data_IF_758681817045
#
_entry.id   IF_758681817045
#
_cell.length_a   1.000
_cell.length_b   1.000
_cell.length_c   1.000
_cell.angle_alpha   90.00
_cell.angle_beta   90.00
_cell.angle_gamma   90.00
#
_symmetry.space_group_name_H-M   'P 1'
#
loop_
_entity.id
_entity.type
_entity.pdbx_description
1 polymer ?
#
# COMPACT_ATOMS: atom_id res chain seq x y z
N UNK A 1 24.16 -5.37 -49.31
CA UNK A 1 24.13 -4.56 -47.94
C UNK A 1 23.31 -5.26 -47.01
N UNK A 2 24.42 -6.36 -46.49
CA UNK A 2 24.48 -6.92 -45.29
C UNK A 2 23.75 -6.96 -43.66
N UNK A 3 22.78 -6.86 -43.46
CA UNK A 3 21.96 -6.54 -42.15
C UNK A 3 22.68 -7.99 -41.24
N UNK A 4 23.45 -7.32 -40.66
CA UNK A 4 24.32 -8.28 -39.70
C UNK A 4 23.42 -7.66 -38.23
N UNK A 5 22.75 -9.25 -38.12
CA UNK A 5 22.00 -9.65 -36.82
C UNK A 5 22.91 -9.57 -36.02
N UNK A 6 22.94 -8.56 -34.60
CA UNK A 6 23.11 -8.76 -33.50
C UNK A 6 21.94 -9.99 -32.53
N UNK A 7 22.92 -10.96 -32.50
CA UNK A 7 22.41 -11.81 -32.02
C UNK A 7 22.99 -11.59 -30.41
N UNK A 8 22.56 -10.50 -29.48
CA UNK A 8 23.04 -10.74 -28.48
C UNK A 8 23.15 -11.70 -27.80
N UNK A 9 24.54 -12.21 -27.02
CA UNK A 9 25.01 -13.08 -26.43
C UNK A 9 23.86 -13.20 -25.39
N UNK A 10 22.57 -13.66 -24.56
CA UNK A 10 21.89 -14.08 -23.21
C UNK A 10 22.98 -14.14 -22.37
N UNK A 11 23.58 -13.55 -21.69
CA UNK A 11 24.36 -14.03 -20.22
C UNK A 11 23.45 -15.05 -19.76
N UNK A 12 24.13 -15.84 -19.02
CA UNK A 12 23.57 -16.92 -18.04
C UNK A 12 23.58 -16.17 -16.93
N UNK A 13 23.13 -16.19 -16.21
CA UNK A 13 22.93 -15.94 -14.53
C UNK A 13 22.59 -17.52 -13.86
N UNK A 14 23.86 -18.02 -13.27
CA UNK A 14 23.27 -19.39 -12.74
C UNK A 14 22.74 -18.63 -11.24
N UNK A 15 22.15 -20.24 -10.41
CA UNK A 15 21.19 -19.58 -8.99
C UNK A 15 22.31 -19.05 -7.88
N UNK A 16 23.57 -19.58 -8.19
CA UNK A 16 24.31 -18.77 -7.05
C UNK A 16 24.50 -17.57 -7.10
N UNK A 17 24.81 -17.16 -8.43
CA UNK A 17 25.21 -15.46 -8.60
C UNK A 17 23.55 -14.99 -8.21
N UNK A 18 22.49 -15.19 -8.52
CA UNK A 18 21.37 -14.71 -8.38
C UNK A 18 21.17 -14.58 -6.75
N UNK A 19 21.15 -15.66 -6.54
CA UNK A 19 21.18 -15.48 -4.98
C UNK A 19 22.03 -14.46 -4.26
N UNK A 20 23.64 -14.50 -4.22
CA UNK A 20 24.27 -13.69 -3.76
C UNK A 20 24.15 -11.81 -4.32
N UNK A 21 23.68 -11.84 -5.67
CA UNK A 21 23.23 -10.22 -5.77
C UNK A 21 21.77 -9.75 -5.24
N UNK A 22 20.57 -11.25 -4.72
CA UNK A 22 19.38 -10.72 -4.22
C UNK A 22 20.39 -10.27 -2.54
N UNK A 23 21.04 -10.97 -1.59
CA UNK A 23 21.17 -11.20 -0.86
C UNK A 23 22.06 -9.40 -0.37
N UNK A 24 22.52 -8.90 -1.23
CA UNK A 24 23.24 -7.68 -1.24
C UNK A 24 22.41 -6.47 -1.42
N UNK A 25 21.21 -7.11 -2.62
CA UNK A 25 20.58 -5.59 -3.36
C UNK A 25 19.30 -5.86 -1.90
N UNK A 26 18.99 -6.73 -1.13
CA UNK A 26 17.79 -6.44 -0.50
C UNK A 26 18.34 -6.44 1.01
N UNK A 27 19.77 -6.10 1.00
CA UNK A 27 20.56 -5.68 2.50
C UNK A 27 20.54 -6.96 3.49
N UNK A 28 20.81 -8.05 2.94
CA UNK A 28 20.78 -9.29 4.19
C UNK A 28 22.23 -9.64 4.02
N UNK A 29 23.05 -9.03 3.54
CA UNK A 29 24.35 -9.45 3.71
C UNK A 29 24.88 -8.24 5.11
N UNK A 30 25.84 -8.47 5.80
CA UNK A 30 25.95 -7.91 7.01
C UNK A 30 26.33 -6.59 6.64
N UNK A 31 27.31 -6.35 5.35
CA UNK A 31 28.34 -5.19 5.07
C UNK A 31 26.87 -4.29 4.50
N UNK A 32 25.76 -4.72 3.80
CA UNK A 32 24.75 -3.64 3.06
C UNK A 32 23.51 -3.20 4.26
N UNK A 33 24.09 -3.78 5.44
CA UNK A 33 22.95 -3.21 6.47
C UNK A 33 22.91 -2.09 7.10
N UNK A 34 21.81 -1.20 7.06
CA UNK A 34 21.29 0.13 7.46
C UNK A 34 20.61 0.09 8.46
N UNK A 35 20.29 1.29 9.67
CA UNK A 35 19.10 1.29 10.67
C UNK A 35 18.29 2.73 9.68
N UNK A 36 18.89 2.71 8.59
CA UNK A 36 18.23 3.93 7.91
C UNK A 36 16.72 3.30 7.48
N UNK A 37 15.55 3.26 7.87
CA UNK A 37 14.18 2.76 7.43
C UNK A 37 13.96 3.07 6.20
N UNK A 38 14.17 4.33 5.38
CA UNK A 38 13.25 4.72 4.59
C UNK A 38 14.18 4.15 3.34
N UNK A 39 15.47 4.05 3.58
CA UNK A 39 17.04 3.63 2.36
C UNK A 39 16.10 1.80 2.38
N UNK A 40 16.17 1.24 3.50
CA UNK A 40 15.84 -0.39 3.40
C UNK A 40 14.46 -0.30 2.56
N UNK A 41 13.24 0.35 2.68
CA UNK A 41 11.97 0.56 1.52
C UNK A 41 12.38 0.86 0.64
N UNK A 42 13.12 1.76 0.23
CA UNK A 42 13.58 2.17 -1.39
C UNK A 42 14.31 0.50 -2.41
N UNK A 43 15.16 0.85 -1.29
CA UNK A 43 16.10 -0.76 -2.14
C UNK A 43 15.10 -1.76 -2.61
N UNK A 44 14.18 -1.79 -1.72
CA UNK A 44 13.13 -3.18 -1.62
C UNK A 44 11.77 -2.69 -2.73
N UNK A 45 11.66 -1.53 -3.01
CA UNK A 45 10.87 -0.46 -3.75
C UNK A 45 9.43 -0.43 -2.79
N UNK A 46 9.40 -1.29 -1.41
CA UNK A 46 8.00 -1.34 -0.72
C UNK A 46 8.32 -2.55 0.21
N UNK A 47 7.85 -2.21 1.44
CA UNK A 47 7.59 -3.69 2.16
C UNK A 47 6.05 -3.64 2.06
N UNK A 48 6.05 -5.28 1.45
CA UNK A 48 4.69 -5.84 2.23
C UNK A 48 4.04 -5.48 3.71
N UNK A 49 2.95 -5.33 3.06
CA UNK A 49 1.98 -5.16 5.36
C UNK A 49 0.98 -5.21 5.20
N UNK A 50 0.07 -6.31 4.38
CA UNK A 50 -1.40 -7.07 4.96
C UNK A 50 -1.23 -7.50 6.20
N UNK A 51 -0.08 -7.91 6.73
CA UNK A 51 0.34 -8.13 8.14
C UNK A 51 0.78 -7.21 8.30
N UNK A 52 0.73 -5.85 9.00
CA UNK A 52 1.58 -4.74 9.88
C UNK A 52 2.61 -5.70 10.58
N UNK A 53 2.97 -6.37 11.01
CA UNK A 53 3.98 -7.53 12.26
C UNK A 53 5.22 -7.53 10.95
N UNK A 54 4.77 -7.95 9.61
CA UNK A 54 5.43 -8.03 8.86
C UNK A 54 6.52 -6.87 8.21
N UNK A 55 6.37 -5.92 8.33
CA UNK A 55 7.02 -4.81 7.90
C UNK A 55 8.17 -4.55 9.16
N UNK A 56 7.83 -4.52 10.52
CA UNK A 56 8.79 -4.56 11.53
C UNK A 56 10.04 -5.12 11.35
N UNK A 57 9.92 -6.45 10.99
CA UNK A 57 10.18 -7.94 11.23
C UNK A 57 11.38 -7.70 9.62
N UNK A 58 10.59 -7.32 8.68
CA UNK A 58 11.39 -6.88 7.31
C UNK A 58 12.40 -5.95 7.44
N UNK A 59 11.61 -5.36 8.36
CA UNK A 59 12.79 -3.96 8.34
C UNK A 59 14.08 -4.45 9.26
N UNK A 60 14.02 -4.71 10.26
CA UNK A 60 15.36 -5.35 11.52
C UNK A 60 15.83 -6.87 11.52
N UNK A 61 15.38 -7.05 10.10
CA UNK A 61 15.78 -8.23 9.72
C UNK A 61 17.37 -7.28 8.55
N UNK A 62 16.91 -6.04 7.86
CA UNK A 62 18.23 -5.52 7.34
C UNK A 62 18.57 -4.56 7.79
N UNK A 63 18.10 -4.38 9.28
CA UNK A 63 19.04 -2.97 10.28
C UNK A 63 19.95 -3.93 10.25
N UNK A 64 21.52 -2.97 10.53
CA UNK A 64 22.76 -3.41 11.45
C UNK A 64 22.59 -3.26 12.69
N UNK A 65 21.58 -2.78 13.31
CA UNK A 65 21.44 -2.67 14.94
C UNK A 65 19.75 -2.65 14.94
N UNK A 66 19.44 -3.85 14.95
CA UNK A 66 17.81 -4.42 14.90
C UNK A 66 16.53 -3.59 15.93
N UNK A 67 16.18 -2.89 15.46
CA UNK A 67 15.42 -2.04 16.40
C UNK A 67 13.84 -1.52 16.15
N UNK A 68 12.69 -2.06 16.54
CA UNK A 68 11.42 -2.00 15.90
C UNK A 68 10.71 -0.02 16.22
N UNK A 69 11.58 0.50 17.25
CA UNK A 69 11.41 1.87 17.32
C UNK A 69 11.65 2.68 16.21
N UNK A 70 13.01 3.00 15.68
CA UNK A 70 12.83 3.59 14.31
C UNK A 70 11.69 3.42 12.95
N UNK A 71 10.85 2.11 13.03
CA UNK A 71 10.07 1.81 12.04
C UNK A 71 8.71 2.07 12.68
N UNK A 72 8.51 2.32 13.58
CA UNK A 72 7.38 3.09 14.44
C UNK A 72 7.26 4.60 14.49
N UNK A 73 8.85 5.35 14.54
CA UNK A 73 8.77 7.17 14.42
C UNK A 73 8.60 7.14 12.50
N UNK A 74 9.29 6.44 11.95
CA UNK A 74 8.71 6.24 10.57
C UNK A 74 7.37 6.41 9.99
N UNK A 75 6.84 5.27 10.68
CA UNK A 75 5.50 5.37 10.13
C UNK A 75 4.10 5.99 10.54
N UNK A 76 4.86 6.50 12.20
CA UNK A 76 3.24 7.26 12.87
C UNK A 76 3.62 8.47 13.44
N UNK A 77 5.30 8.47 13.48
CA UNK A 77 5.43 10.36 13.98
C UNK A 77 6.48 10.83 12.78
N UNK A 78 6.97 10.48 12.02
CA UNK A 78 7.61 11.36 11.24
C UNK A 78 7.07 11.14 9.49
N UNK A 79 5.98 10.05 9.62
CA UNK A 79 5.55 9.77 8.69
C UNK A 79 6.25 9.63 7.08
N UNK A 80 7.74 9.61 7.09
CA UNK A 80 8.62 9.40 6.15
C UNK A 80 8.34 7.93 5.48
N UNK A 81 7.85 6.76 5.70
CA UNK A 81 7.36 5.93 5.27
C UNK A 81 5.45 5.84 5.32
N UNK A 82 4.84 5.59 4.16
CA UNK A 82 3.47 5.64 4.36
C UNK A 82 2.97 3.97 3.72
N UNK A 83 2.06 3.63 4.55
CA UNK A 83 0.92 2.65 4.08
C UNK A 83 0.08 2.93 3.01
N UNK A 84 0.33 1.98 2.02
CA UNK A 84 -1.05 2.02 0.41
C UNK A 84 -1.28 1.24 -0.15
N UNK A 85 -2.20 1.22 -0.08
CA UNK A 85 -2.85 0.40 -1.65
C UNK A 85 -2.20 0.81 -2.78
N UNK A 86 -1.65 -1.05 -3.51
CA UNK A 86 -1.09 -1.23 -4.64
C UNK A 86 -1.17 -2.06 -4.80
N UNK A 87 -0.11 -3.09 -5.81
CA UNK A 87 -0.49 -4.06 -6.66
C UNK A 87 -1.07 -5.32 -5.82
N UNK A 88 -1.76 -5.78 -6.33
CA UNK A 88 -3.27 -6.88 -6.16
C UNK A 88 -3.84 -6.57 -5.07
N UNK A 89 -4.33 -5.22 -4.65
CA UNK A 89 -5.07 -4.81 -3.85
C UNK A 89 -4.85 -5.00 -2.46
N UNK A 90 -3.28 -5.22 -2.58
CA UNK A 90 -3.05 -5.48 -1.11
C UNK A 90 -2.21 -3.79 -0.52
N UNK A 91 -1.39 -4.21 0.71
CA UNK A 91 -1.26 -3.21 1.25
C UNK A 91 0.02 -3.28 1.29
N UNK A 92 1.23 -1.78 1.00
CA UNK A 92 2.45 -1.94 1.10
C UNK A 92 3.03 -0.63 1.80
N UNK A 93 3.91 -0.79 2.52
CA UNK A 93 5.05 0.17 2.99
C UNK A 93 6.08 0.96 2.31
N UNK A 94 5.75 2.41 1.41
CA UNK A 94 6.68 2.52 0.67
C UNK A 94 7.26 3.84 1.30
N UNK A 95 8.08 4.80 0.81
CA UNK A 95 9.01 5.79 0.83
C UNK A 95 7.77 6.93 0.28
N UNK A 96 7.98 8.33 0.68
CA UNK A 96 7.09 8.82 0.34
C UNK A 96 7.21 9.25 -1.50
N UNK A 97 8.55 9.21 -1.74
CA UNK A 97 8.46 9.41 -3.36
C UNK A 97 8.12 8.18 -4.26
N UNK A 98 8.29 6.95 -3.54
CA UNK A 98 7.85 5.39 -4.10
C UNK A 98 6.41 5.52 -3.83
N UNK A 99 5.79 6.16 -3.03
CA UNK A 99 4.16 6.06 -2.62
C UNK A 99 3.69 6.56 -3.68
N UNK A 100 4.25 8.04 -4.27
CA UNK A 100 3.95 9.05 -5.23
C UNK A 100 3.55 7.72 -6.68
N UNK A 101 4.85 7.35 -7.10
CA UNK A 101 5.04 6.24 -8.03
C UNK A 101 4.20 5.58 -7.84
N UNK A 102 3.91 4.38 -6.83
CA UNK A 102 2.99 3.24 -6.80
C UNK A 102 1.49 4.09 -6.59
N UNK A 103 1.10 5.18 -6.45
CA UNK A 103 -0.21 5.79 -6.46
C UNK A 103 -0.52 5.73 -8.10
N UNK A 104 0.26 6.50 -8.63
CA UNK A 104 0.02 6.60 -10.44
C UNK A 104 0.07 5.20 -11.19
N UNK A 105 1.01 4.22 -10.75
CA UNK A 105 1.25 3.09 -11.57
C UNK A 105 0.30 2.43 -11.04
N UNK A 106 -0.21 2.24 -9.85
CA UNK A 106 -1.42 1.16 -9.77
C UNK A 106 -2.38 1.67 -8.95
N UNK A 107 -2.62 2.63 -7.87
CA UNK A 107 -3.80 3.08 -6.42
C UNK A 107 -4.75 3.43 -7.55
N UNK A 108 -4.41 4.41 -8.68
CA UNK A 108 -5.58 4.96 -9.41
C UNK A 108 -6.52 3.80 -10.35
N UNK A 109 -5.91 2.61 -11.10
CA UNK A 109 -6.78 1.51 -11.23
C UNK A 109 -7.44 0.83 -9.99
N UNK A 110 -6.54 0.29 -9.39
CA UNK A 110 -7.09 -0.64 -7.84
C UNK A 110 -8.72 0.40 -7.53
N UNK A 111 -8.76 1.95 -7.06
CA UNK A 111 -9.68 2.39 -6.88
C UNK A 111 -10.86 2.62 -7.61
N UNK A 112 -10.48 2.76 -8.88
CA UNK A 112 -11.22 2.88 -10.10
C UNK A 112 -11.93 1.66 -10.28
N UNK A 113 -11.36 0.46 -9.91
CA UNK A 113 -12.44 -1.19 -9.83
C UNK A 113 -13.02 -0.89 -8.35
N UNK A 114 -12.56 -0.60 -6.73
CA UNK A 114 -12.81 -0.64 -5.91
C UNK A 114 -14.27 0.01 -6.28
N UNK A 115 -14.19 1.64 -6.34
CA UNK A 115 -15.44 2.10 -6.59
C UNK A 115 -16.60 1.75 -7.56
N UNK A 116 -16.11 1.01 -8.72
CA UNK A 116 -16.88 0.32 -9.70
C UNK A 116 -17.94 -1.13 -8.94
N UNK A 117 -17.23 -1.59 -7.94
CA UNK A 117 -17.45 -2.05 -7.66
C UNK A 117 -18.76 -2.01 -6.26
N UNK A 118 -18.26 -1.11 -5.29
CA UNK A 118 -18.86 -0.41 -4.38
C UNK A 118 -20.14 0.07 -4.53
N UNK A 119 -20.14 0.47 -6.01
CA UNK A 119 -21.66 1.13 -6.72
C UNK A 119 -22.50 0.09 -7.00
N UNK A 120 -22.05 -1.07 -7.80
CA UNK A 120 -23.06 -1.85 -8.18
C UNK A 120 -23.07 -2.25 -6.62
N UNK A 121 -22.76 -2.53 -5.95
CA UNK A 121 -23.35 -3.66 -4.22
C UNK A 121 -24.27 -2.55 -4.12
N UNK A 122 -23.83 -1.11 -3.77
CA UNK A 122 -24.96 -0.08 -3.13
C UNK A 122 -26.27 0.07 -3.78
N UNK A 123 -26.09 -0.31 -5.44
CA UNK A 123 -27.31 -0.59 -5.92
C UNK A 123 -28.49 -1.94 -6.11
N UNK A 124 -27.22 -3.03 -5.51
CA UNK A 124 -28.20 -4.35 -5.41
C UNK A 124 -28.60 -4.48 -3.77
N UNK A 125 -28.23 -3.39 -3.13
CA UNK A 125 -29.02 -3.31 -1.39
C UNK A 125 -29.71 -1.96 -1.51
N UNK A 126 -30.29 -1.65 -2.78
CA UNK A 126 -31.16 -0.76 -2.90
C UNK A 126 -31.21 0.45 -3.15
N UNK A 127 -29.76 1.07 -2.88
CA UNK A 127 -29.36 2.51 -2.88
C UNK A 127 -30.25 3.34 -4.33
N UNK A 128 -31.48 4.00 -4.83
CA UNK A 128 -31.35 4.59 -6.27
C UNK A 128 -30.64 5.25 -6.78
N UNK A 129 -29.57 6.06 -6.17
CA UNK A 129 -28.37 6.85 -7.33
C UNK A 129 -27.00 6.25 -6.00
N UNK A 130 -26.17 5.11 -6.56
CA UNK A 130 -25.47 5.04 -5.87
C UNK A 130 -24.10 6.36 -6.16
N UNK A 131 -23.86 6.82 -7.22
CA UNK A 131 -22.93 7.43 -7.16
C UNK A 131 -23.66 9.00 -6.93
N UNK A 132 -24.35 9.35 -6.85
CA UNK A 132 -25.09 10.54 -5.83
C UNK A 132 -24.34 10.21 -4.58
N UNK A 133 -25.23 8.87 -4.00
CA UNK A 133 -24.69 8.69 -2.89
C UNK A 133 -23.08 8.47 -2.39
N UNK A 134 -22.31 7.79 -2.96
CA UNK A 134 -21.11 7.96 -3.40
C UNK A 134 -20.68 9.32 -3.17
N UNK A 135 -20.97 10.14 -3.50
CA UNK A 135 -20.05 11.54 -3.81
C UNK A 135 -20.46 12.59 -2.23
N UNK A 136 -21.41 12.09 -1.97
CA UNK A 136 -22.30 13.29 -0.42
C UNK A 136 -21.35 12.47 0.54
N UNK A 137 -21.07 10.88 0.98
CA UNK A 137 -20.38 10.22 1.68
C UNK A 137 -18.88 10.57 1.59
N UNK A 138 -18.13 10.75 0.16
CA UNK A 138 -17.19 11.23 0.34
C UNK A 138 -16.49 12.71 0.80
N UNK A 139 -17.48 13.43 0.52
CA UNK A 139 -17.74 14.76 0.68
C UNK A 139 -17.32 15.17 1.58
N UNK A 140 -18.48 14.43 2.73
CA UNK A 140 -18.80 14.73 4.00
C UNK A 140 -17.25 13.74 5.00
N UNK A 141 -16.86 12.84 4.21
CA UNK A 141 -15.53 12.30 5.20
C UNK A 141 -14.35 13.52 5.09
N UNK A 142 -14.33 13.61 3.78
CA UNK A 142 -13.35 14.23 3.37
C UNK A 142 -13.41 15.93 4.07
N UNK A 143 -14.66 16.56 4.35
CA UNK A 143 -14.84 17.40 5.76
C UNK A 143 -14.40 17.12 6.48
N UNK A 144 -15.05 16.49 7.31
CA UNK A 144 -14.86 15.67 8.42
C UNK A 144 -12.78 16.07 8.65
N UNK A 145 -12.06 15.54 7.52
CA UNK A 145 -10.92 14.89 7.91
C UNK A 145 -9.81 16.03 7.56
N UNK A 146 -10.67 16.92 6.71
CA UNK A 146 -9.80 18.71 6.89
C UNK A 146 -10.11 19.41 8.14
N UNK A 147 -11.39 19.27 8.99
CA UNK A 147 -11.44 19.80 10.25
C UNK A 147 -10.87 19.42 11.01
N UNK A 148 -10.72 18.10 11.58
CA UNK A 148 -10.15 17.26 12.59
C UNK A 148 -8.39 16.57 11.93
N UNK A 149 -8.53 17.01 11.12
CA UNK A 149 -6.93 16.27 10.23
C UNK A 149 -7.49 14.97 10.41
N UNK A 150 -6.14 14.09 10.33
CA UNK A 150 -5.97 12.53 10.64
C UNK A 150 -6.94 12.02 11.59
N UNK A 151 -7.94 10.94 11.38
CA UNK A 151 -8.72 10.57 12.25
C UNK A 151 -8.63 8.99 11.78
N UNK A 152 -8.68 8.62 13.12
CA UNK A 152 -8.95 7.34 13.07
C UNK A 152 -10.07 6.39 12.42
N UNK A 153 -10.08 5.78 11.34
CA UNK A 153 -11.91 4.79 10.92
C UNK A 153 -12.78 5.00 12.01
N UNK A 154 -12.81 4.09 13.24
CA UNK A 154 -13.34 4.53 14.02
C UNK A 154 -14.21 5.66 14.33
N UNK A 155 -13.35 6.45 14.53
CA UNK A 155 -13.65 8.37 15.26
C UNK A 155 -14.74 8.44 13.75
N UNK A 156 -14.50 7.96 12.37
CA UNK A 156 -14.97 8.77 11.77
C UNK A 156 -16.32 7.89 11.41
N UNK A 157 -16.66 6.77 11.49
CA UNK A 157 -17.78 6.07 12.19
C UNK A 157 -18.77 6.24 13.06
N UNK A 158 -17.47 6.76 14.46
CA UNK A 158 -18.33 7.59 15.38
C UNK A 158 -19.31 9.41 15.12
N UNK A 159 -18.50 9.65 13.70
CA UNK A 159 -18.68 11.16 13.83
C UNK A 159 -20.25 11.25 12.87
N UNK A 160 -20.06 9.76 11.59
CA UNK A 160 -20.39 9.61 10.60
C UNK A 160 -21.90 8.39 10.84
N UNK A 161 -22.71 8.43 12.30
CA UNK A 161 -23.31 6.80 12.39
C UNK A 161 -24.13 5.97 11.24
N UNK A 162 -24.96 7.01 10.03
CA UNK A 162 -25.29 6.69 9.02
C UNK A 162 -24.45 6.59 8.25
N UNK A 163 -23.15 6.76 7.60
CA UNK A 163 -22.42 6.09 6.53
C UNK A 163 -21.85 4.40 7.71
N UNK A 164 -21.38 4.46 8.62
CA UNK A 164 -21.22 4.16 9.85
C UNK A 164 -22.14 2.37 9.55
N UNK A 165 -23.40 2.70 10.07
CA UNK A 165 -24.60 2.18 9.81
C UNK A 165 -24.45 1.24 8.41
N UNK A 166 -24.31 2.04 7.09
CA UNK A 166 -24.75 1.45 5.82
C UNK A 166 -23.61 -0.17 5.85
N UNK A 167 -24.18 -1.46 5.65
CA UNK A 167 -23.31 -2.05 5.26
C UNK A 167 -23.56 -2.84 3.70
N UNK A 168 -22.48 -2.84 3.22
CA UNK A 168 -22.39 -3.40 1.85
C UNK A 168 -21.82 -4.57 1.84
N UNK A 169 -23.10 -5.82 1.22
CA UNK A 169 -22.81 -7.27 0.82
C UNK A 169 -21.55 -7.40 -0.04
N UNK A 170 -20.55 -8.22 0.34
CA UNK A 170 -18.97 -8.58 -0.04
C UNK A 170 -19.34 -9.56 -1.02
N UNK A 171 -19.07 -9.88 -2.32
CA UNK A 171 -18.36 -10.91 -3.13
C UNK A 171 -17.96 -12.11 -2.13
N UNK A 172 -18.75 -13.75 -1.89
CA UNK A 172 -19.27 -14.77 -1.01
C UNK A 172 -19.83 -14.20 0.41
N UNK A 173 -20.62 -13.92 0.32
CA UNK A 173 -21.63 -13.09 1.60
C UNK A 173 -21.51 -12.47 2.83
N UNK A 174 -19.96 -11.93 3.16
CA UNK A 174 -20.22 -11.20 4.15
C UNK A 174 -20.35 -9.94 4.40
N UNK A 175 -20.64 -9.13 4.97
CA UNK A 175 -20.85 -7.82 4.97
C UNK A 175 -19.38 -7.04 5.48
N UNK A 176 -19.56 -5.56 4.66
CA UNK A 176 -18.62 -4.57 6.07
C UNK A 176 -19.44 -3.61 5.82
N UNK A 177 -18.84 -2.44 6.73
CA UNK A 177 -19.19 -0.90 6.47
C UNK A 177 -18.75 -0.44 5.05
N UNK A 178 -19.85 0.78 4.82
CA UNK A 178 -19.19 1.29 3.08
C UNK A 178 -18.47 2.29 3.17
N UNK A 179 -18.13 2.72 4.41
CA UNK A 179 -16.68 3.57 4.80
C UNK A 179 -15.48 3.26 4.33
#
# INVERSE_FOLDING_TARGET
MGRGSLRGVTRHVSDAERRARLVTRHRLAPHTRTDDVVAISDDLVALHSTDPVSVYLSAAARMATPSLAPVAAALHEDRTLLRHHAMRRTLWVFSRAHAALAHHAATVDVAAVQRRDLLRQLAADGVDDPQAWYAEAADRVLTLLREHGPTPARAVGAALPDLAARRVTLPGGGTQPAH
#
